data_IF_260037236535
#
_entry.id   IF_260037236535
#
_cell.length_a   1.000
_cell.length_b   1.000
_cell.length_c   1.000
_cell.angle_alpha   90.00
_cell.angle_beta   90.00
_cell.angle_gamma   90.00
#
_symmetry.space_group_name_H-M   'P 1'
#
loop_
_entity.id
_entity.type
_entity.pdbx_description
1 polymer ?
#
# COMPACT_ATOMS: atom_id res chain seq x y z
N UNK A 1 16.02 -7.96 9.25
CA UNK A 1 14.87 -6.91 9.91
C UNK A 1 13.94 -7.29 8.02
N UNK A 2 14.82 -6.67 6.91
CA UNK A 2 13.76 -6.91 5.71
C UNK A 2 13.47 -8.33 5.63
N UNK A 3 14.98 -9.29 5.85
CA UNK A 3 14.68 -10.57 5.01
C UNK A 3 13.64 -11.60 6.08
N UNK A 4 12.92 -11.01 7.76
CA UNK A 4 12.32 -11.51 8.17
C UNK A 4 10.93 -11.17 7.66
N UNK A 5 11.11 -9.74 7.47
CA UNK A 5 9.66 -9.39 7.03
C UNK A 5 8.69 -10.19 5.11
N UNK A 6 10.27 -9.96 5.28
CA UNK A 6 10.05 -10.60 3.77
C UNK A 6 9.70 -12.50 4.01
N UNK A 7 9.95 -12.79 4.68
CA UNK A 7 9.85 -14.33 5.30
C UNK A 7 8.10 -14.40 5.68
N UNK A 8 7.95 -13.81 6.35
CA UNK A 8 6.30 -13.49 6.84
C UNK A 8 5.76 -12.92 6.17
N UNK A 9 6.08 -12.35 5.41
CA UNK A 9 4.81 -11.75 4.04
C UNK A 9 4.61 -13.07 3.11
N UNK A 10 5.70 -13.59 3.01
CA UNK A 10 5.66 -14.41 2.06
C UNK A 10 4.77 -15.95 2.48
N UNK A 11 4.98 -16.03 3.83
CA UNK A 11 4.06 -17.49 4.24
C UNK A 11 2.12 -16.68 4.60
N UNK A 12 2.47 -15.43 4.77
CA UNK A 12 1.27 -14.67 5.14
C UNK A 12 0.29 -14.89 3.62
N UNK A 13 1.14 -14.30 2.51
CA UNK A 13 0.44 -14.65 1.11
C UNK A 13 0.18 -15.97 0.61
N UNK A 14 0.82 -16.99 1.12
CA UNK A 14 0.57 -18.14 0.57
C UNK A 14 -1.03 -19.11 1.66
N UNK A 15 -0.55 -18.08 2.94
CA UNK A 15 -2.20 -18.64 3.87
C UNK A 15 -2.98 -18.12 3.13
N UNK A 16 -2.90 -16.74 2.38
CA UNK A 16 -4.07 -16.17 2.29
C UNK A 16 -4.73 -16.59 0.63
N UNK A 17 -3.69 -17.69 0.01
CA UNK A 17 -3.78 -17.89 -1.40
C UNK A 17 -4.52 -19.27 -1.44
N UNK A 18 -3.94 -19.79 -0.05
CA UNK A 18 -5.05 -20.89 0.10
C UNK A 18 -6.51 -20.85 0.95
N UNK A 19 -6.48 -19.92 1.91
CA UNK A 19 -7.69 -19.09 2.33
C UNK A 19 -8.73 -19.05 1.02
N UNK A 20 -8.23 -18.46 0.04
CA UNK A 20 -8.96 -18.01 -1.62
C UNK A 20 -9.12 -19.18 -2.15
N UNK A 21 -8.59 -20.69 -1.76
CA UNK A 21 -8.70 -21.96 -2.60
C UNK A 21 -8.28 -21.61 -3.92
N UNK A 22 -7.20 -20.48 -4.09
CA UNK A 22 -6.18 -21.12 -5.02
C UNK A 22 -5.33 -21.98 -5.61
N UNK A 23 -5.72 -22.47 -6.64
CA UNK A 23 -4.71 -24.24 -6.79
C UNK A 23 -3.18 -23.58 -7.19
N UNK A 24 -2.31 -24.43 -6.84
CA UNK A 24 -1.37 -24.26 -7.00
C UNK A 24 -0.80 -23.85 -8.67
N UNK A 25 -1.50 -24.53 -9.53
CA UNK A 25 -1.34 -24.18 -11.11
C UNK A 25 -2.00 -23.17 -11.61
N UNK A 26 -3.06 -22.61 -10.88
CA UNK A 26 -3.98 -21.52 -11.54
C UNK A 26 -2.90 -20.18 -11.81
N UNK A 27 -3.26 -20.03 -13.11
CA UNK A 27 -2.56 -18.90 -14.03
C UNK A 27 -3.06 -17.81 -13.00
N UNK A 28 -1.59 -16.42 -12.97
CA UNK A 28 -1.56 -15.54 -12.14
C UNK A 28 -1.51 -14.19 -13.37
N UNK A 29 -2.54 -13.10 -13.03
CA UNK A 29 -1.79 -11.53 -13.55
C UNK A 29 -1.35 -10.62 -12.33
N UNK A 30 0.28 -10.61 -12.80
CA UNK A 30 0.22 -9.37 -11.26
C UNK A 30 0.28 -8.25 -12.11
N UNK A 31 -0.49 -6.74 -11.47
CA UNK A 31 -0.69 -5.74 -11.71
C UNK A 31 -0.13 -4.80 -10.99
N UNK A 32 1.01 -3.96 -11.39
CA UNK A 32 1.55 -2.84 -10.50
C UNK A 32 1.16 -1.66 -11.48
N UNK A 33 0.11 -1.30 -10.26
CA UNK A 33 -0.66 -0.06 -10.27
C UNK A 33 0.65 1.45 -9.74
N UNK A 34 0.27 2.51 -10.12
CA UNK A 34 0.97 3.75 -10.22
C UNK A 34 1.57 4.94 -11.09
N UNK A 35 2.70 5.21 -10.78
CA UNK A 35 3.87 5.83 -11.65
C UNK A 35 4.83 5.55 -11.95
N UNK A 36 5.66 5.39 -12.83
CA UNK A 36 7.48 4.85 -12.40
C UNK A 36 7.74 6.26 -12.63
N UNK A 37 7.25 6.99 -12.90
CA UNK A 37 7.59 8.83 -13.20
C UNK A 37 8.06 9.12 -11.67
N UNK A 38 6.71 8.72 -10.92
CA UNK A 38 7.27 9.42 -9.58
C UNK A 38 7.35 8.36 -8.50
N UNK A 39 8.67 8.55 -7.79
CA UNK A 39 9.51 7.68 -6.71
C UNK A 39 8.00 7.44 -5.66
N UNK A 40 7.45 8.10 -4.92
CA UNK A 40 6.57 7.49 -4.07
C UNK A 40 5.15 6.73 -4.33
N UNK A 41 4.91 6.32 -5.89
CA UNK A 41 3.83 6.03 -6.83
C UNK A 41 4.54 5.06 -7.65
N UNK A 42 5.13 4.72 -7.50
CA UNK A 42 6.19 3.89 -8.28
C UNK A 42 6.27 2.01 -7.80
N UNK A 43 5.78 2.08 -7.04
CA UNK A 43 6.01 0.55 -6.08
C UNK A 43 5.72 -0.47 -7.13
N UNK A 44 4.40 -0.55 -7.48
CA UNK A 44 4.13 -0.86 -8.07
C UNK A 44 4.97 -1.67 -9.29
N UNK A 45 4.80 -0.97 -10.22
CA UNK A 45 5.95 -0.86 -11.47
C UNK A 45 7.40 -1.42 -10.76
N UNK A 46 7.84 -1.10 -10.57
CA UNK A 46 9.41 -1.59 -9.66
C UNK A 46 9.22 -2.64 -8.91
N UNK A 47 7.90 -3.26 -8.85
CA UNK A 47 7.88 -4.94 -7.93
C UNK A 47 7.64 -5.53 -8.95
N UNK A 48 7.04 -4.82 -10.27
CA UNK A 48 7.36 -6.06 -11.81
C UNK A 48 8.14 -5.92 -12.18
N UNK A 49 9.56 -5.27 -11.96
CA UNK A 49 10.96 -5.41 -12.51
C UNK A 49 11.23 -6.59 -11.87
N UNK A 50 10.99 -7.19 -11.16
CA UNK A 50 11.89 -8.47 -10.54
C UNK A 50 10.92 -9.35 -10.08
N UNK A 51 9.46 -9.81 -10.87
CA UNK A 51 8.48 -10.80 -10.86
C UNK A 51 9.04 -11.32 -12.06
N UNK A 52 9.34 -13.03 -11.40
CA UNK A 52 9.32 -13.99 -12.37
C UNK A 52 7.60 -14.75 -13.50
N UNK A 53 8.58 -14.24 -14.06
CA UNK A 53 6.93 -14.21 -15.76
C UNK A 53 7.08 -15.31 -16.34
N UNK A 54 6.29 -16.13 -16.12
CA UNK A 54 6.60 -17.64 -17.31
C UNK A 54 5.43 -18.34 -18.19
N UNK A 55 4.57 -17.30 -18.09
CA UNK A 55 3.31 -17.82 -19.18
C UNK A 55 3.76 -17.56 -20.40
N UNK A 56 4.62 -16.97 -21.33
CA UNK A 56 5.44 -16.77 -22.35
C UNK A 56 5.94 -18.43 -22.66
N UNK A 57 6.77 -18.84 -21.86
CA UNK A 57 7.20 -20.10 -22.04
C UNK A 57 6.35 -21.76 -22.26
N UNK A 58 5.32 -21.70 -21.45
CA UNK A 58 4.23 -22.40 -21.59
C UNK A 58 3.31 -21.94 -22.97
N UNK A 59 3.63 -21.00 -23.53
CA UNK A 59 2.68 -20.70 -24.99
C UNK A 59 3.54 -20.73 -26.18
N UNK A 60 5.23 -20.85 -25.67
CA UNK A 60 6.23 -21.31 -26.83
C UNK A 60 6.28 -22.73 -27.05
N UNK A 61 6.22 -23.35 -25.42
CA UNK A 61 6.41 -24.88 -25.58
C UNK A 61 5.04 -25.77 -25.94
N UNK A 62 3.57 -25.06 -25.85
CA UNK A 62 2.78 -25.53 -26.69
C UNK A 62 3.07 -25.38 -28.00
N UNK A 63 3.13 -23.99 -28.67
CA UNK A 63 3.56 -23.98 -30.40
C UNK A 63 4.58 -25.14 -31.00
N UNK A 64 5.56 -25.90 -30.11
CA UNK A 64 6.26 -26.48 -30.23
C UNK A 64 6.44 -27.72 -30.01
N UNK A 65 5.36 -28.25 -29.59
CA UNK A 65 4.95 -29.39 -28.98
C UNK A 65 5.91 -30.05 -27.74
N UNK A 66 7.09 -29.21 -27.27
CA UNK A 66 8.05 -29.66 -26.23
C UNK A 66 7.42 -29.08 -24.66
N UNK A 67 6.39 -29.65 -24.49
CA UNK A 67 5.92 -29.19 -23.10
C UNK A 67 6.49 -30.03 -21.83
N UNK A 68 7.40 -31.02 -22.49
CA UNK A 68 8.35 -31.96 -21.67
C UNK A 68 9.49 -30.79 -21.12
N UNK A 69 10.32 -29.98 -22.05
CA UNK A 69 10.73 -29.06 -21.26
C UNK A 69 10.77 -28.17 -20.70
N UNK A 70 9.67 -27.76 -20.29
CA UNK A 70 9.11 -26.98 -19.00
C UNK A 70 9.12 -27.07 -17.67
N UNK A 71 10.14 -27.09 -16.78
CA UNK A 71 10.04 -27.15 -15.47
C UNK A 71 8.61 -26.43 -14.88
N UNK A 72 7.93 -28.01 -15.21
CA UNK A 72 6.08 -27.60 -14.46
C UNK A 72 6.13 -27.11 -13.05
N UNK A 73 7.02 -26.70 -12.34
CA UNK A 73 7.04 -26.46 -10.76
C UNK A 73 7.14 -24.70 -11.06
N UNK A 74 6.95 -24.11 -12.77
CA UNK A 74 6.68 -23.02 -12.42
C UNK A 74 5.56 -22.80 -11.88
N UNK A 75 4.81 -21.48 -11.72
CA UNK A 75 3.52 -21.54 -11.98
C UNK A 75 3.14 -20.60 -13.03
N UNK A 76 2.19 -20.71 -13.86
CA UNK A 76 1.94 -19.45 -15.42
C UNK A 76 1.76 -17.87 -14.78
N UNK A 77 2.63 -17.11 -14.61
CA UNK A 77 2.56 -16.13 -14.18
C UNK A 77 2.68 -14.60 -15.77
N UNK A 78 1.58 -13.82 -15.93
CA UNK A 78 2.12 -12.68 -16.24
C UNK A 78 1.90 -11.28 -15.64
N UNK A 79 2.47 -10.72 -15.77
CA UNK A 79 3.23 -9.45 -15.13
C UNK A 79 2.60 -7.81 -16.18
N UNK A 80 1.98 -7.09 -15.55
CA UNK A 80 1.20 -5.95 -16.43
C UNK A 80 1.06 -4.73 -15.31
N UNK A 81 2.30 -3.79 -16.30
CA UNK A 81 2.53 -2.24 -15.54
C UNK A 81 1.43 -1.16 -16.36
N UNK A 82 -0.29 -0.86 -16.44
CA UNK A 82 -0.58 -0.68 -17.10
C UNK A 82 -0.83 1.52 -17.13
N UNK A 83 0.28 1.65 -16.09
CA UNK A 83 0.60 3.28 -16.21
C UNK A 83 -0.88 3.47 -15.50
N UNK A 84 -0.68 5.11 -15.49
CA UNK A 84 -1.98 5.61 -14.94
C UNK A 84 -2.32 7.01 -16.17
N UNK A 85 -3.81 7.48 -16.02
CA UNK A 85 -4.62 7.66 -17.03
C UNK A 85 -3.79 9.10 -18.02
N UNK A 86 -3.17 9.51 -16.90
CA UNK A 86 -2.55 10.77 -17.14
C UNK A 86 -0.99 10.77 -18.26
N UNK A 87 -0.62 9.59 -18.43
CA UNK A 87 0.33 9.14 -19.07
C UNK A 87 -0.70 8.57 -20.55
N UNK A 88 -1.40 7.67 -20.22
CA UNK A 88 -1.50 6.79 -21.23
C UNK A 88 -3.06 7.58 -22.03
N UNK A 89 -4.14 8.31 -21.15
CA UNK A 89 -4.85 8.59 -21.77
C UNK A 89 -5.83 7.49 -21.77
N UNK A 90 -5.82 6.70 -20.69
CA UNK A 90 -6.65 5.21 -21.10
C UNK A 90 -6.89 4.83 -19.62
N UNK A 91 -8.31 5.02 -19.38
CA UNK A 91 -8.25 4.82 -17.40
C UNK A 91 -7.76 2.95 -17.30
N UNK A 92 -7.31 3.25 -15.95
CA UNK A 92 -6.40 2.41 -15.77
C UNK A 92 -6.81 0.65 -15.48
N UNK A 93 -8.34 1.01 -15.11
CA UNK A 93 -9.48 -0.47 -15.44
C UNK A 93 -9.37 -0.84 -16.75
N UNK A 94 -9.99 -0.16 -17.25
CA UNK A 94 -9.89 -0.67 -19.19
C UNK A 94 -8.80 -1.53 -19.05
N UNK A 95 -7.25 -1.00 -19.21
CA UNK A 95 -6.39 -1.78 -20.07
C UNK A 95 -6.43 -3.00 -19.35
N UNK A 96 -6.38 -3.13 -18.00
CA UNK A 96 -6.93 -4.14 -16.67
C UNK A 96 -7.83 -4.94 -17.27
N UNK A 97 -8.87 -4.76 -17.32
CA UNK A 97 -10.01 -5.64 -18.03
C UNK A 97 -9.94 -6.21 -19.04
N UNK A 98 -9.28 -5.38 -20.22
CA UNK A 98 -9.21 -5.92 -21.61
C UNK A 98 -8.06 -7.08 -21.43
N UNK A 99 -7.06 -6.72 -20.84
CA UNK A 99 -6.09 -7.88 -20.74
C UNK A 99 -6.50 -8.72 -19.53
N UNK A 100 -7.34 -8.73 -18.86
CA UNK A 100 -8.00 -9.91 -18.04
C UNK A 100 -8.93 -10.66 -19.23
N UNK A 101 -9.87 -9.86 -19.92
CA UNK A 101 -10.55 -10.65 -21.42
C UNK A 101 -9.80 -11.33 -22.10
N UNK A 102 -8.49 -11.50 -22.22
CA UNK A 102 -7.69 -11.65 -23.45
C UNK A 102 -6.69 -12.96 -22.82
N UNK A 103 -6.49 -12.79 -21.52
CA UNK A 103 -5.10 -13.71 -20.76
C UNK A 103 -5.87 -14.57 -20.01
N UNK A 104 -7.58 -14.58 -19.43
CA UNK A 104 -8.08 -15.42 -18.61
C UNK A 104 -7.31 -15.91 -17.63
N UNK A 105 -6.54 -15.07 -16.51
CA UNK A 105 -5.79 -15.36 -15.78
C UNK A 105 -6.78 -16.14 -14.20
N UNK A 106 -6.78 -16.99 -13.48
CA UNK A 106 -7.43 -17.84 -12.48
C UNK A 106 -7.39 -16.96 -11.36
N UNK A 107 -6.45 -16.01 -10.98
CA UNK A 107 -6.68 -14.79 -10.34
C UNK A 107 -5.61 -13.62 -10.61
N UNK A 108 -6.00 -12.39 -9.96
CA UNK A 108 -5.04 -11.17 -10.09
C UNK A 108 -4.23 -10.93 -8.39
N UNK A 109 -3.00 -10.53 -8.75
CA UNK A 109 -2.75 -9.56 -7.35
C UNK A 109 -1.91 -8.46 -7.93
N UNK A 110 -2.66 -7.44 -6.70
CA UNK A 110 -2.47 -5.86 -7.85
C UNK A 110 -1.97 -5.21 -6.49
N UNK A 111 -0.66 -4.71 -6.66
CA UNK A 111 0.42 -3.97 -6.13
C UNK A 111 0.01 -2.63 -6.23
N UNK A 112 -0.32 -1.95 -5.26
CA UNK A 112 -0.08 -0.53 -4.82
C UNK A 112 0.72 0.30 -4.08
N UNK A 113 0.71 1.76 -4.47
CA UNK A 113 1.19 2.45 -3.23
C UNK A 113 0.12 3.28 -2.52
N UNK A 114 0.01 3.28 -1.45
CA UNK A 114 -0.97 3.90 -0.80
C UNK A 114 -1.01 5.23 -0.26
N UNK A 115 -1.55 6.25 0.66
CA UNK A 115 -1.94 7.43 1.03
C UNK A 115 -1.98 6.87 2.72
N UNK A 116 -1.01 6.65 3.58
CA UNK A 116 -1.11 6.39 5.09
C UNK A 116 -2.25 7.35 5.61
N UNK A 117 -2.68 7.02 6.34
CA UNK A 117 -3.62 7.54 7.64
C UNK A 117 -2.86 8.56 9.09
N UNK A 118 -1.35 8.24 8.66
CA UNK A 118 -0.86 8.53 10.04
C UNK A 118 0.99 8.39 9.75
N UNK A 119 1.68 9.60 10.15
CA UNK A 119 3.01 9.45 9.78
C UNK A 119 3.51 8.11 10.07
N UNK A 120 3.48 7.82 11.15
CA UNK A 120 4.10 6.26 11.67
C UNK A 120 3.95 4.81 10.67
N UNK A 121 2.80 5.14 9.98
CA UNK A 121 2.99 4.41 8.73
C UNK A 121 3.52 3.92 7.61
N UNK A 122 3.82 5.29 7.41
CA UNK A 122 4.77 5.32 5.80
C UNK A 122 5.52 4.75 5.91
N UNK A 123 5.95 3.91 4.95
CA UNK A 123 7.31 2.51 4.95
C UNK A 123 6.98 1.85 5.79
N UNK A 124 5.90 1.73 6.75
CA UNK A 124 6.22 0.65 8.41
C UNK A 124 5.29 -0.64 7.86
N UNK A 125 4.09 -0.34 6.88
CA UNK A 125 3.36 -2.04 6.95
C UNK A 125 2.98 -2.54 5.50
N UNK A 126 3.06 -3.88 5.00
CA UNK A 126 1.78 -4.37 4.11
C UNK A 126 0.53 -4.59 4.74
N UNK A 127 -0.32 -4.23 3.86
CA UNK A 127 -1.63 -4.55 3.56
C UNK A 127 -2.22 -5.30 2.65
N UNK A 128 -2.82 -6.30 3.11
CA UNK A 128 -2.92 -7.29 1.89
C UNK A 128 -4.64 -8.01 2.64
N UNK A 129 -5.14 -7.38 1.00
CA UNK A 129 -6.84 -7.27 1.01
C UNK A 129 -7.87 -8.26 -0.35
N UNK A 130 -8.68 -8.76 -0.08
CA UNK A 130 -9.08 -9.59 -1.26
C UNK A 130 -10.07 -8.56 -1.78
N UNK A 131 -11.18 -7.92 -0.76
CA UNK A 131 -12.11 -6.71 -1.04
C UNK A 131 -11.51 -5.68 -2.38
N UNK A 132 -10.65 -5.78 -2.69
CA UNK A 132 -9.95 -5.49 -4.15
C UNK A 132 -9.60 -3.65 -3.87
N UNK A 133 -9.32 -3.23 -4.72
CA UNK A 133 -8.60 -1.89 -4.67
C UNK A 133 -9.30 -0.21 -5.52
N UNK A 134 -9.34 0.18 -5.22
CA UNK A 134 -9.51 2.31 -5.99
C UNK A 134 -7.89 2.78 -6.25
N UNK A 135 -7.80 2.90 -7.36
CA UNK A 135 -6.50 3.46 -7.68
C UNK A 135 -6.42 4.97 -7.50
N UNK A 136 -5.67 5.73 -6.65
CA UNK A 136 -5.72 6.89 -6.65
C UNK A 136 -6.93 7.53 -5.31
N UNK A 137 -7.54 6.84 -5.04
CA UNK A 137 -8.65 7.04 -3.72
C UNK A 137 -7.94 7.77 -2.93
N UNK A 138 -6.56 7.29 -2.39
CA UNK A 138 -6.13 7.95 -1.41
C UNK A 138 -5.93 9.66 -1.91
N UNK A 139 -5.60 10.17 -2.71
CA UNK A 139 -5.18 11.32 -3.43
C UNK A 139 -6.23 12.33 -4.13
N UNK A 140 -7.82 11.37 -3.61
CA UNK A 140 -9.08 12.22 -4.03
C UNK A 140 -9.47 11.68 -4.81
N UNK A 141 -9.42 11.06 -6.22
CA UNK A 141 -9.62 10.36 -7.38
C UNK A 141 -10.05 9.36 -7.03
N UNK A 142 -11.54 9.51 -7.48
CA UNK A 142 -12.78 8.31 -7.36
C UNK A 142 -12.30 7.72 -9.17
N UNK A 143 -11.66 6.52 -9.04
CA UNK A 143 -11.55 5.33 -10.32
C UNK A 143 -12.44 4.40 -9.86
N UNK A 144 -12.47 4.00 -11.37
CA UNK A 144 -13.61 2.24 -10.97
C UNK A 144 -12.65 1.20 -10.40
N UNK A 145 -12.91 1.06 -9.50
CA UNK A 145 -12.36 -0.24 -8.45
C UNK A 145 -12.21 -1.36 -9.74
N UNK A 146 -10.99 -2.22 -8.42
CA UNK A 146 -10.21 -3.77 -9.40
C UNK A 146 -10.40 -4.50 -8.34
N UNK A 147 -11.86 -5.54 -8.24
CA UNK A 147 -11.98 -5.87 -7.43
C UNK A 147 -12.69 -7.49 -8.38
N UNK A 148 -13.11 -8.57 -7.44
CA UNK A 148 -13.64 -9.96 -7.98
C UNK A 148 -14.91 -9.60 -8.72
N UNK A 149 -15.84 -8.54 -8.45
CA UNK A 149 -16.97 -8.45 -9.01
C UNK A 149 -16.90 -7.78 -10.03
N UNK A 150 -16.16 -6.83 -10.69
CA UNK A 150 -15.86 -5.85 -11.26
C UNK A 150 -15.11 -7.08 -12.44
N UNK A 151 -14.22 -7.59 -12.43
CA UNK A 151 -13.69 -8.84 -13.35
C UNK A 151 -13.84 -9.65 -13.22
N UNK A 152 -14.69 -10.05 -12.37
CA UNK A 152 -15.37 -11.91 -12.77
C UNK A 152 -14.34 -12.72 -12.33
N UNK A 153 -12.86 -12.13 -11.83
CA UNK A 153 -11.87 -13.26 -10.97
C UNK A 153 -10.94 -12.50 -9.45
N UNK A 154 -10.80 -13.71 -8.83
CA UNK A 154 -9.94 -13.10 -7.48
C UNK A 154 -9.31 -11.81 -7.74
N UNK A 155 -9.68 -11.09 -6.83
CA UNK A 155 -8.57 -10.14 -7.07
C UNK A 155 -7.99 -9.90 -4.96
N UNK A 156 -6.57 -9.96 -5.70
CA UNK A 156 -5.61 -9.69 -3.96
C UNK A 156 -5.02 -8.24 -3.85
N UNK A 157 -5.66 -7.71 -3.16
CA UNK A 157 -4.35 -6.15 -3.43
C UNK A 157 -3.62 -6.60 -2.40
N UNK A 158 -2.35 -5.60 -3.04
CA UNK A 158 -1.25 -5.55 -1.91
C UNK A 158 -0.89 -4.08 -1.74
N UNK A 159 -0.80 -3.34 -0.86
CA UNK A 159 -0.66 -1.94 -0.96
C UNK A 159 0.58 -1.51 0.26
N UNK A 160 1.33 -0.65 0.25
CA UNK A 160 2.50 0.07 1.15
C UNK A 160 2.08 1.17 1.21
N UNK A 161 1.88 1.76 2.15
CA UNK A 161 1.79 3.54 2.22
C UNK A 161 3.04 4.07 2.44
N UNK A 162 3.24 4.80 1.53
CA UNK A 162 4.63 6.03 0.72
C UNK A 162 4.21 6.92 0.92
N UNK A 163 3.17 7.49 1.27
CA UNK A 163 3.10 9.19 1.71
C UNK A 163 1.97 9.50 2.62
N UNK A 164 2.06 10.42 2.83
CA UNK A 164 0.98 11.18 3.97
C UNK A 164 0.29 12.24 3.32
N UNK A 165 -0.69 12.91 3.11
CA UNK A 165 -1.21 14.12 3.32
C UNK A 165 -0.65 15.16 4.56
N UNK A 166 -0.65 16.50 3.78
CA UNK A 166 -0.68 17.36 4.33
C UNK A 166 -1.48 18.03 6.04
N UNK A 167 -2.64 17.08 5.59
CA UNK A 167 -4.12 17.23 6.64
C UNK A 167 -3.67 16.37 7.90
N UNK A 168 -3.28 15.36 7.49
CA UNK A 168 -3.11 13.96 8.29
C UNK A 168 -1.96 14.59 9.13
N UNK A 169 -0.89 14.62 8.25
CA UNK A 169 0.47 15.15 9.39
C UNK A 169 -0.07 16.29 10.32
N UNK A 170 -0.07 17.31 9.97
CA UNK A 170 -0.67 18.53 10.88
C UNK A 170 -1.89 18.04 11.68
N UNK A 171 -2.59 17.38 11.65
CA UNK A 171 -3.42 16.91 12.76
C UNK A 171 -2.92 16.15 13.50
N UNK A 172 -2.71 14.99 13.16
CA UNK A 172 -1.14 14.31 14.17
C UNK A 172 -0.92 14.96 14.86
N UNK A 173 0.18 15.71 14.64
CA UNK A 173 0.59 16.95 15.40
C UNK A 173 0.19 17.60 16.04
N UNK A 174 -1.13 18.18 15.67
CA UNK A 174 -1.91 19.12 16.95
C UNK A 174 -1.98 18.15 18.20
N UNK A 175 -2.66 16.80 17.67
CA UNK A 175 -3.03 15.62 18.82
C UNK A 175 -1.74 15.39 19.38
N UNK A 176 -0.90 15.65 18.86
CA UNK A 176 0.22 14.80 20.07
C UNK A 176 1.01 16.03 20.54
N UNK A 177 0.80 17.31 20.20
CA UNK A 177 1.08 18.53 21.21
C UNK A 177 0.10 18.28 22.44
N UNK A 178 -1.24 18.42 22.00
CA UNK A 178 -2.47 18.54 23.28
C UNK A 178 -2.25 17.00 24.11
N UNK A 179 -1.68 15.80 24.02
CA UNK A 179 -1.09 14.61 24.56
C UNK A 179 0.10 14.97 25.77
N UNK A 180 0.86 15.57 25.22
CA UNK A 180 2.09 16.66 26.04
C UNK A 180 1.39 17.44 26.89
N UNK A 181 0.77 18.36 26.39
CA UNK A 181 -0.07 19.63 27.35
C UNK A 181 -0.92 18.68 28.32
N UNK A 182 -1.43 17.57 28.04
CA UNK A 182 -1.83 17.25 29.10
C UNK A 182 -1.10 16.22 30.30
N UNK A 183 -0.29 15.51 29.20
CA UNK A 183 0.93 14.82 30.37
C UNK A 183 1.36 15.96 31.36
N UNK A 184 1.72 17.19 31.11
CA UNK A 184 2.71 18.02 31.85
C UNK A 184 1.74 18.76 32.46
N UNK A 185 0.68 18.41 32.86
CA UNK A 185 -0.59 19.18 33.61
C UNK A 185 -0.75 17.75 34.96
N UNK A 186 -0.82 16.51 33.94
CA UNK A 186 -1.17 15.52 34.85
C UNK A 186 0.48 15.43 35.76
N UNK A 187 1.31 15.42 35.31
CA UNK A 187 2.98 15.68 36.33
C UNK A 187 2.86 17.06 36.76
N UNK A 188 2.68 17.02 38.53
CA UNK A 188 2.63 18.23 39.10
C UNK A 188 3.78 19.21 39.47
N UNK A 189 4.78 18.10 38.59
CA UNK A 189 6.78 19.02 38.73
C UNK A 189 7.08 19.43 37.46
N UNK A 190 6.43 18.93 36.21
CA UNK A 190 7.52 19.03 35.21
C UNK A 190 7.14 20.44 34.45
N UNK A 191 8.84 20.54 34.50
CA UNK A 191 9.64 21.66 33.79
C UNK A 191 10.07 21.31 32.58
N UNK A 192 10.10 19.62 32.01
CA UNK A 192 10.62 19.42 30.92
C UNK A 192 9.49 18.27 30.34
N UNK A 193 9.44 18.91 29.00
CA UNK A 193 8.82 18.07 28.01
C UNK A 193 9.68 17.00 27.63
N UNK A 194 9.58 15.99 27.96
CA UNK A 194 10.14 14.87 27.10
C UNK A 194 9.81 14.25 25.79
N UNK A 195 10.05 14.49 24.62
CA UNK A 195 9.51 14.46 23.46
C UNK A 195 9.84 12.52 23.35
N UNK A 196 9.05 11.67 23.82
CA UNK A 196 9.12 10.33 23.32
C UNK A 196 9.22 10.14 21.79
N UNK A 197 9.48 9.33 21.60
CA UNK A 197 9.23 9.21 20.17
C UNK A 197 8.24 8.56 19.62
N UNK A 198 7.67 8.65 18.47
CA UNK A 198 6.20 8.34 17.97
C UNK A 198 6.18 7.18 18.28
N UNK A 199 6.84 6.06 18.30
CA UNK A 199 6.80 4.48 18.81
C UNK A 199 6.18 4.11 19.73
N UNK A 200 5.45 5.10 20.46
CA UNK A 200 4.91 5.28 21.99
C UNK A 200 3.29 5.98 22.22
N UNK A 201 2.84 5.81 21.00
CA UNK A 201 1.70 6.85 21.09
C UNK A 201 0.59 6.31 22.06
N UNK A 202 0.80 5.06 22.08
CA UNK A 202 -0.32 3.87 23.41
C UNK A 202 -0.07 4.59 25.04
N UNK A 203 1.27 5.29 25.21
CA UNK A 203 0.88 5.45 26.11
C UNK A 203 0.78 7.12 26.45
N UNK A 204 0.82 7.75 25.47
CA UNK A 204 -0.07 9.16 25.35
C UNK A 204 -1.26 8.82 25.27
N UNK A 205 -2.23 8.06 24.57
CA UNK A 205 -3.98 8.44 24.99
C UNK A 205 -4.12 8.79 25.89
N UNK A 206 -3.98 8.46 27.25
CA UNK A 206 -4.45 8.32 29.09
C UNK A 206 -4.27 9.67 28.95
N UNK A 207 -3.47 11.07 28.27
CA UNK A 207 -2.94 11.99 28.85
C UNK A 207 -3.64 12.98 27.94
N UNK A 208 -4.91 12.55 26.85
CA UNK A 208 -5.66 13.25 26.28
C UNK A 208 -6.46 14.33 27.32
N UNK A 209 -6.34 15.59 27.26
CA UNK A 209 -6.74 16.80 28.35
C UNK A 209 -8.39 16.64 28.60
N UNK A 210 -8.80 17.29 29.10
CA UNK A 210 -10.48 17.44 29.32
C UNK A 210 -10.53 18.80 28.25
N UNK A 211 -11.95 18.73 28.06
CA UNK A 211 -12.50 19.76 26.95
C UNK A 211 -12.63 20.99 27.28
N UNK A 212 -12.37 21.24 28.43
CA UNK A 212 -12.53 22.22 29.19
C UNK A 212 -10.75 22.82 28.95
N UNK A 213 -9.74 22.28 29.00
CA UNK A 213 -8.26 22.78 29.10
C UNK A 213 -8.24 22.70 27.39
N UNK A 214 -8.64 21.74 26.47
CA UNK A 214 -8.48 21.88 25.19
C UNK A 214 -8.83 23.39 24.56
N UNK A 215 -10.20 23.50 25.27
CA UNK A 215 -10.87 25.16 24.68
C UNK A 215 -9.73 26.11 25.14
N UNK A 216 -8.99 25.94 26.15
CA UNK A 216 -8.34 26.93 26.90
C UNK A 216 -7.17 26.92 25.84
N UNK A 217 -6.59 25.95 25.74
CA UNK A 217 -5.34 26.15 24.90
C UNK A 217 -5.65 26.30 22.90
N UNK A 218 -6.96 25.80 23.01
CA UNK A 218 -6.94 26.25 21.42
C UNK A 218 -8.15 26.96 20.86
N UNK A 219 -8.72 27.24 22.08
CA UNK A 219 -10.07 28.19 22.07
C UNK A 219 -11.15 26.91 21.31
N UNK A 220 -11.96 27.48 20.05
CA UNK A 220 -12.70 26.90 19.24
C UNK A 220 -12.69 25.12 18.78
N UNK A 221 -10.90 25.67 18.22
CA UNK A 221 -10.54 24.82 17.34
C UNK A 221 -10.25 23.29 18.50
N UNK A 222 -10.29 23.57 19.71
CA UNK A 222 -9.59 22.18 20.79
C UNK A 222 -11.19 21.90 21.21
N UNK A 223 -12.05 21.94 20.99
CA UNK A 223 -13.60 21.22 21.05
C UNK A 223 -14.23 20.89 19.66
N UNK A 224 -13.49 21.19 18.62
CA UNK A 224 -13.55 20.37 16.93
C UNK A 224 -13.93 18.90 17.21
N UNK A 225 -14.84 18.30 16.46
CA UNK A 225 -14.40 16.73 15.96
C UNK A 225 -13.37 16.37 15.33
N UNK A 226 -13.41 15.23 15.65
CA UNK A 226 -11.97 14.69 14.42
C UNK A 226 -12.31 15.28 13.00
N UNK A 227 -13.41 14.97 12.61
CA UNK A 227 -13.84 15.22 11.14
C UNK A 227 -13.85 17.04 10.82
N UNK A 228 -13.94 17.60 11.90
CA UNK A 228 -14.58 19.21 11.44
C UNK A 228 -12.62 19.96 12.20
N UNK A 229 -11.75 19.58 12.41
CA UNK A 229 -10.27 20.09 12.48
C UNK A 229 -9.68 19.43 10.90
N UNK A 230 -10.22 18.11 10.60
CA UNK A 230 -9.53 17.71 9.33
C UNK A 230 -10.03 18.63 8.29
N UNK A 231 -11.35 19.08 7.70
CA UNK A 231 -12.12 19.52 7.05
C UNK A 231 -11.59 21.35 7.10
N UNK A 232 -11.08 21.77 8.67
CA UNK A 232 -10.44 23.15 8.75
C UNK A 232 -9.33 22.87 8.03
N UNK A 233 -8.34 22.31 8.77
CA UNK A 233 -7.13 22.05 8.60
C UNK A 233 -6.78 21.74 6.58
N UNK A 234 -7.97 21.28 5.86
CA UNK A 234 -7.59 21.19 4.35
C UNK A 234 -8.45 22.43 3.62
N UNK A 235 -8.92 23.37 4.57
CA UNK A 235 -9.54 24.36 3.59
C UNK A 235 -8.33 25.31 4.04
N UNK A 236 -6.97 25.37 4.91
CA UNK A 236 -5.79 26.19 4.85
C UNK A 236 -4.81 25.58 4.02
N UNK A 237 -4.60 23.98 4.24
CA UNK A 237 -3.59 23.28 3.36
C UNK A 237 -3.83 23.16 2.15
N UNK A 238 -4.79 23.09 1.83
CA UNK A 238 -5.29 22.73 -0.09
C UNK A 238 -6.28 23.70 -0.10
N UNK A 239 -6.01 24.36 -0.28
CA UNK A 239 -6.63 26.04 -1.08
C UNK A 239 -6.89 25.34 -2.63
N UNK A 240 -7.89 25.69 -3.24
CA UNK A 240 -8.21 25.41 -4.56
C UNK A 240 -8.05 23.77 -4.47
N UNK A 241 -8.10 22.59 -3.94
CA UNK A 241 -8.18 21.34 -3.83
C UNK A 241 -6.65 21.05 -4.75
N UNK A 242 -5.68 21.69 -4.30
CA UNK A 242 -4.32 20.92 -4.23
C UNK A 242 -4.30 20.34 -3.10
N UNK A 243 -3.79 19.07 -3.06
CA UNK A 243 -3.57 17.96 -2.12
C UNK A 243 -1.86 17.98 -1.92
N UNK A 244 -1.07 18.78 -0.86
CA UNK A 244 -0.18 18.10 -0.72
C UNK A 244 0.00 17.22 0.28
N UNK A 245 0.77 16.48 -0.28
CA UNK A 245 1.78 15.23 -0.26
C UNK A 245 3.10 15.10 0.60
N UNK A 246 3.10 14.28 1.49
CA UNK A 246 4.30 14.20 2.09
C UNK A 246 4.80 12.81 2.40
N UNK A 247 6.54 13.00 1.88
CA UNK A 247 6.69 11.36 1.49
C UNK A 247 8.47 11.77 2.39
N UNK A 248 8.93 10.33 2.91
CA UNK A 248 10.36 10.66 3.29
C UNK A 248 11.54 11.38 2.85
N UNK A 249 12.30 11.49 2.85
CA UNK A 249 13.39 12.02 2.25
C UNK A 249 14.22 10.87 1.76
N UNK A 250 14.25 9.75 2.26
CA UNK A 250 14.65 8.53 1.92
C UNK A 250 14.33 7.80 0.92
N UNK A 251 13.44 8.23 0.32
CA UNK A 251 11.97 7.35 -0.21
C UNK A 251 12.46 6.69 -1.56
N UNK A 252 13.48 7.24 -2.09
CA UNK A 252 13.96 6.40 -3.27
C UNK A 252 14.67 5.04 -2.81
N UNK A 253 15.33 5.23 -1.59
CA UNK A 253 15.90 3.64 -1.34
C UNK A 253 14.93 3.12 -0.74
N UNK A 254 13.88 3.43 0.25
CA UNK A 254 13.35 2.85 0.75
C UNK A 254 11.85 1.87 -0.54
N UNK A 255 11.98 2.68 -1.33
CA UNK A 255 10.98 1.96 -2.62
C UNK A 255 11.57 1.08 -3.46
N UNK A 256 13.77 1.18 -3.43
CA UNK A 256 14.07 0.28 -3.82
C UNK A 256 14.36 -1.31 -2.98
N UNK A 257 13.93 -0.54 -1.78
CA UNK A 257 13.88 -1.93 -0.56
C UNK A 257 12.68 -2.96 -0.49
N UNK A 258 11.68 -2.07 -0.93
CA UNK A 258 10.26 -2.60 -0.64
C UNK A 258 10.07 -3.25 -1.67
N UNK A 259 10.48 -2.72 -2.88
CA UNK A 259 10.18 -3.55 -4.24
C UNK A 259 10.96 -4.46 -4.21
N UNK A 260 12.01 -5.04 -3.80
CA UNK A 260 12.65 -6.07 -4.16
C UNK A 260 11.89 -7.02 -2.92
N UNK A 261 11.33 -6.38 -1.24
CA UNK A 261 10.73 -7.38 -0.49
C UNK A 261 9.67 -7.54 -1.34
N UNK A 262 8.86 -7.15 -1.34
CA UNK A 262 7.22 -7.32 -2.22
C UNK A 262 7.54 -8.65 -3.33
N UNK A 263 8.07 -8.46 -4.15
CA UNK A 263 8.86 -9.30 -5.59
C UNK A 263 9.52 -10.65 -5.24
N UNK A 264 10.39 -10.77 -4.16
CA UNK A 264 10.80 -11.68 -3.98
C UNK A 264 9.91 -12.73 -2.89
N UNK A 265 9.28 -12.18 -1.95
CA UNK A 265 7.63 -12.88 -1.37
C UNK A 265 6.54 -13.33 -2.23
N UNK A 266 6.57 -12.53 -3.35
CA UNK A 266 5.59 -12.92 -4.39
C UNK A 266 6.60 -14.25 -5.46
N UNK A 267 7.01 -14.20 -5.89
CA UNK A 267 7.92 -14.99 -6.67
C UNK A 267 8.00 -16.28 -5.28
N UNK A 268 7.97 -16.41 -4.36
CA UNK A 268 8.11 -17.22 -3.69
C UNK A 268 6.64 -17.70 -3.04
N UNK A 269 5.99 -17.47 -3.04
CA UNK A 269 4.45 -17.49 -2.72
C UNK A 269 3.83 -17.88 -4.36
N UNK A 270 4.44 -17.62 -5.72
CA UNK A 270 3.63 -17.84 -7.01
C UNK A 270 4.25 -19.01 -7.34
N UNK A 271 5.53 -19.82 -7.27
CA UNK A 271 6.19 -20.48 -7.32
C UNK A 271 6.73 -21.54 -6.64
N UNK A 272 5.40 -22.10 -5.83
CA UNK A 272 5.71 -22.64 -3.84
C UNK A 272 6.33 -23.88 -4.52
N UNK A 273 7.03 -24.40 -5.47
CA UNK A 273 7.45 -25.81 -5.82
C UNK A 273 8.92 -25.39 -6.20
N UNK A 274 9.37 -24.46 -6.14
CA UNK A 274 10.83 -23.65 -6.82
C UNK A 274 11.70 -23.39 -5.18
N UNK A 275 12.94 -24.04 -5.04
CA UNK A 275 13.74 -23.37 -4.02
C UNK A 275 14.31 -22.25 -4.28
N UNK A 276 14.21 -21.53 -3.91
CA UNK A 276 14.80 -20.05 -4.23
C UNK A 276 16.08 -19.67 -2.98
N UNK A 277 17.32 -19.93 -3.67
CA UNK A 277 17.90 -19.56 -2.84
C UNK A 277 18.61 -18.36 -1.65
N UNK A 278 18.38 -18.33 -0.40
CA UNK A 278 18.09 -16.97 0.08
C UNK A 278 19.49 -16.07 -0.77
#
# INVERSE_FOLDING_TARGET
KLEETREVFSEELKKFLSYKKIKEDATCLVVGLGNEYITPDALGPMVLNNIIVTRHLYEMANRQGGLDQIDVNYRKVSALAPGVMGLTGIETYDIIESVVGKTKPDFLIVVDALAARAVSRVNKMIQMTDTGISPGSGVGNKRRRIDEKSLGVPVIAIGIPTVVDAVSVTHDTIDLLMKHIGQSLAEKNGTQLEFSSLDKDDDLEQYLPTEAVRKEFLGKIGVLSKEEKRQLLAEVLTPAGYNLIVTPKTIDSEMADLSRLVSNALNVALHPRIEFSA
#
